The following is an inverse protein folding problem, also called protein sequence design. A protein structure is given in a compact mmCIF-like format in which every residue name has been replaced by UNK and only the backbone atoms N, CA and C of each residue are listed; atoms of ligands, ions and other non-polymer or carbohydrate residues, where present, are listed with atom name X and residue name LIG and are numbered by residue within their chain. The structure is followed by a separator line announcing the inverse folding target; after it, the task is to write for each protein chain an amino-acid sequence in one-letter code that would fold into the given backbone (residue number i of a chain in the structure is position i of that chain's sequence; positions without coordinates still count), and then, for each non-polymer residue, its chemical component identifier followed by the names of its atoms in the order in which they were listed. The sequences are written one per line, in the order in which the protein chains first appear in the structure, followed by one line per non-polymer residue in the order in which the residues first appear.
data_IF_364287640598
#
_entry.id   IF_364287640598
#
_cell.length_a   1.000
_cell.length_b   1.000
_cell.length_c   1.000
_cell.angle_alpha   90.00
_cell.angle_beta   90.00
_cell.angle_gamma   90.00
#
_symmetry.space_group_name_H-M   'P 1'
#
loop_
_entity.id
_entity.type
_entity.pdbx_description
1 polymer ?
#
# COMPACT_ATOMS: atom_id res chain seq x y z
N UNK A 1 0.50 22.27 -5.21
CA UNK A 1 0.35 20.68 -4.15
C UNK A 1 0.38 19.75 -5.05
N UNK A 2 1.01 19.64 -6.44
CA UNK A 2 1.27 18.79 -7.20
C UNK A 2 2.98 18.76 -6.98
N UNK A 3 3.56 19.63 -7.07
CA UNK A 3 5.39 19.01 -7.16
C UNK A 3 5.78 18.21 -5.45
N UNK A 4 4.67 18.86 -4.17
CA UNK A 4 5.33 18.30 -3.19
C UNK A 4 4.93 16.73 -3.30
N UNK A 5 3.94 16.11 -3.69
CA UNK A 5 3.61 15.06 -3.94
C UNK A 5 4.47 14.43 -5.07
N UNK A 6 4.84 15.07 -5.72
CA UNK A 6 6.01 14.24 -6.82
C UNK A 6 7.19 14.73 -6.40
N UNK A 7 7.99 15.13 -5.55
CA UNK A 7 8.88 15.22 -4.85
C UNK A 7 9.12 14.38 -3.75
N UNK A 8 7.98 13.38 -3.00
CA UNK A 8 7.86 13.13 -2.32
C UNK A 8 7.69 11.37 -2.78
N UNK A 9 6.88 11.24 -4.34
CA UNK A 9 6.60 9.91 -4.57
C UNK A 9 8.17 9.54 -5.26
N UNK A 10 9.30 10.65 -5.98
CA UNK A 10 10.51 10.35 -6.09
C UNK A 10 10.95 10.05 -5.36
N UNK A 11 11.54 10.44 -4.12
CA UNK A 11 12.02 10.28 -2.75
C UNK A 11 11.81 8.60 -2.70
N UNK A 12 10.13 8.19 -2.28
CA UNK A 12 9.66 6.81 -1.97
C UNK A 12 10.49 5.57 -3.57
N UNK A 13 10.69 5.84 -4.64
CA UNK A 13 10.98 5.60 -5.81
C UNK A 13 12.45 5.19 -5.46
N UNK A 14 12.99 6.32 -4.96
CA UNK A 14 14.37 5.92 -4.72
C UNK A 14 15.25 5.14 -3.21
N UNK A 15 14.06 5.20 -3.02
CA UNK A 15 14.54 4.11 -1.17
C UNK A 15 13.52 2.67 -1.93
N UNK A 16 12.82 3.05 -2.82
CA UNK A 16 12.65 1.30 -3.77
C UNK A 16 13.71 0.64 -4.28
N UNK A 17 14.08 1.63 -5.45
CA UNK A 17 15.16 1.06 -5.81
C UNK A 17 16.43 0.49 -5.00
N UNK A 18 16.78 1.16 -4.11
CA UNK A 18 17.85 1.09 -3.41
C UNK A 18 18.18 -0.62 -3.26
N UNK A 19 16.55 -0.61 -2.22
CA UNK A 19 16.26 -2.28 -1.77
C UNK A 19 16.08 -2.68 -2.60
N UNK A 20 15.49 -2.71 -3.95
CA UNK A 20 14.94 -3.87 -4.96
C UNK A 20 15.91 -4.16 -5.96
N UNK A 21 17.30 -4.19 -6.42
CA UNK A 21 18.26 -4.28 -6.61
C UNK A 21 18.22 -4.72 -8.41
N UNK A 22 17.07 -5.64 -8.07
CA UNK A 22 16.74 -6.99 -9.11
C UNK A 22 15.30 -7.06 -9.64
N UNK A 23 14.50 -7.53 -10.93
CA UNK A 23 13.09 -8.00 -10.43
C UNK A 23 12.49 -8.38 -10.00
N UNK A 24 11.40 -8.31 -9.46
CA UNK A 24 11.26 -9.59 -7.98
C UNK A 24 10.74 -8.49 -6.96
N UNK A 25 9.55 -9.44 -5.55
CA UNK A 25 9.25 -9.02 -4.63
C UNK A 25 10.17 -9.00 -3.65
N UNK A 26 10.62 -8.25 -2.68
CA UNK A 26 11.82 -7.92 -1.91
C UNK A 26 11.05 -7.61 -0.17
N UNK A 27 11.43 -8.73 0.75
CA UNK A 27 11.52 -8.99 1.67
C UNK A 27 12.40 -7.37 2.52
N UNK A 28 11.79 -6.30 3.59
CA UNK A 28 12.70 -5.94 3.90
C UNK A 28 13.21 -5.73 5.12
N UNK A 29 14.14 -5.50 6.33
CA UNK A 29 14.24 -5.26 7.55
C UNK A 29 12.75 -5.14 8.57
N UNK A 30 12.10 -4.28 7.79
CA UNK A 30 10.51 -4.12 8.42
C UNK A 30 9.49 -5.39 7.88
N UNK A 31 9.55 -6.53 8.53
CA UNK A 31 8.80 -7.57 8.59
C UNK A 31 7.05 -7.90 7.23
N UNK A 32 6.84 -6.54 7.96
CA UNK A 32 5.52 -6.43 7.06
C UNK A 32 5.46 -5.86 5.85
N UNK A 33 6.60 -5.10 5.35
CA UNK A 33 7.30 -4.13 4.33
C UNK A 33 7.78 -5.31 3.27
N UNK A 34 7.33 -4.66 2.14
CA UNK A 34 7.56 -5.48 0.57
C UNK A 34 7.94 -4.03 -0.16
N UNK A 35 8.93 -4.24 -1.00
CA UNK A 35 9.08 -3.94 -2.23
C UNK A 35 8.62 -5.03 -3.28
N UNK A 36 8.30 -3.91 -4.86
CA UNK A 36 8.42 -4.85 -6.07
C UNK A 36 8.74 -4.01 -7.19
N UNK A 37 9.84 -4.60 -7.76
CA UNK A 37 10.69 -3.77 -8.84
C UNK A 37 10.10 -5.49 -10.18
N UNK A 38 9.57 -4.36 -11.44
CA UNK A 38 9.56 -5.13 -12.55
C UNK A 38 9.91 -4.08 -13.63
N UNK A 39 11.07 -4.66 -14.56
CA UNK A 39 11.95 -3.95 -16.07
C UNK A 39 10.65 -3.93 -17.35
N UNK A 40 9.63 -4.86 -16.88
CA UNK A 40 9.02 -5.55 -18.33
C UNK A 40 7.40 -5.07 -17.67
N UNK A 41 6.25 -4.90 -18.54
CA UNK A 41 4.97 -5.53 -18.33
C UNK A 41 4.69 -6.85 -17.97
N UNK A 42 3.93 -7.29 -16.68
CA UNK A 42 3.42 -8.59 -17.16
C UNK A 42 2.63 -9.19 -17.49
N UNK A 43 2.71 -10.65 -17.79
CA UNK A 43 1.31 -11.05 -18.10
C UNK A 43 0.28 -11.19 -16.39
N UNK A 44 -0.87 -11.82 -16.82
CA UNK A 44 -1.84 -11.68 -15.69
C UNK A 44 -1.00 -13.37 -14.97
N UNK A 45 -1.19 -12.59 -13.38
CA UNK A 45 -0.88 -13.87 -12.30
C UNK A 45 -1.20 -14.02 -11.38
N UNK A 46 -2.08 -15.23 -11.18
CA UNK A 46 -2.82 -15.52 -10.11
C UNK A 46 -2.07 -15.61 -8.97
N UNK A 47 -2.41 -14.55 -7.71
CA UNK A 47 -2.46 -14.95 -6.80
C UNK A 47 -3.52 -14.80 -5.46
N UNK A 48 -2.93 -15.09 -4.11
CA UNK A 48 -3.81 -14.53 -2.73
C UNK A 48 -3.02 -13.57 -2.52
N UNK A 49 -4.09 -12.06 -2.62
CA UNK A 49 -3.49 -10.65 -1.85
C UNK A 49 -3.81 -11.02 0.01
N UNK A 50 -2.84 -11.41 0.88
CA UNK A 50 -3.10 -11.07 2.24
C UNK A 50 -3.67 -9.44 2.55
N UNK A 51 -4.53 -8.97 3.85
CA UNK A 51 -4.63 -8.04 4.06
C UNK A 51 -3.41 -7.27 3.95
N UNK A 52 -3.40 -5.87 3.13
CA UNK A 52 -2.56 -4.75 3.09
C UNK A 52 -2.64 -3.75 2.29
N UNK A 53 -2.06 -2.27 2.47
CA UNK A 53 -2.02 -1.46 2.13
C UNK A 53 -0.52 -1.75 0.84
N UNK A 54 -1.05 -1.64 -0.29
CA UNK A 54 -0.18 -1.16 -1.80
C UNK A 54 -0.43 0.00 -2.12
N UNK A 55 1.29 0.71 -2.46
CA UNK A 55 0.74 1.98 -3.26
C UNK A 55 2.18 1.54 -4.46
N UNK A 56 1.59 2.14 -5.80
CA UNK A 56 2.81 1.95 -6.88
C UNK A 56 3.03 3.38 -6.78
N UNK A 57 4.37 3.89 -6.63
CA UNK A 57 5.30 5.35 -7.07
C UNK A 57 5.52 5.14 -8.47
N UNK A 58 5.90 4.22 -9.10
CA UNK A 58 6.29 4.25 -10.68
C UNK A 58 5.54 3.23 -11.52
N UNK A 59 5.03 3.73 -12.60
CA UNK A 59 4.04 2.53 -13.28
C UNK A 59 2.65 2.56 -12.66
N UNK A 60 2.26 1.15 -13.63
CA UNK A 60 0.61 0.93 -13.26
C UNK A 60 -0.01 -0.25 -12.83
N UNK A 61 -0.42 -0.33 -12.22
CA UNK A 61 -0.89 -2.01 -11.99
C UNK A 61 -2.74 -2.20 -12.05
N UNK A 62 -2.88 -3.07 -12.59
CA UNK A 62 -4.64 -3.71 -12.97
C UNK A 62 -4.59 -5.25 -11.86
N UNK A 63 -5.44 -5.17 -10.84
CA UNK A 63 -6.07 -6.50 -10.17
C UNK A 63 -7.45 -6.51 -10.42
N UNK A 64 -7.50 -7.79 -10.70
CA UNK A 64 -9.19 -8.77 -10.71
C UNK A 64 -9.10 -9.28 -9.75
N UNK A 65 -10.63 -9.08 -9.38
CA UNK A 65 -11.00 -9.51 -8.28
C UNK A 65 -12.40 -10.29 -8.57
N UNK A 66 -12.62 -11.13 -9.15
CA UNK A 66 -13.31 -12.01 -9.89
C UNK A 66 -13.72 -11.29 -11.62
N UNK A 67 -15.15 -10.87 -11.85
CA UNK A 67 -15.53 -9.80 -12.79
C UNK A 67 -14.31 -7.80 -12.50
N UNK A 68 -14.20 -7.71 -11.62
CA UNK A 68 -14.49 -6.57 -11.25
C UNK A 68 -12.73 -6.18 -11.08
N UNK A 69 -12.33 -5.10 -12.38
CA UNK A 69 -11.20 -4.28 -12.27
C UNK A 69 -10.58 -3.17 -11.54
N UNK A 70 -9.68 -3.08 -10.83
CA UNK A 70 -9.30 -2.35 -10.29
C UNK A 70 -7.76 -1.81 -10.87
N UNK A 71 -7.49 -0.61 -11.51
CA UNK A 71 -6.65 -0.31 -11.99
C UNK A 71 -5.80 0.81 -10.98
N UNK A 72 -4.92 0.71 -10.65
CA UNK A 72 -4.07 2.34 -9.61
C UNK A 72 -2.69 2.33 -10.04
N UNK A 73 -2.20 3.58 -9.92
CA UNK A 73 -0.84 4.03 -10.13
C UNK A 73 -0.42 5.13 -9.16
N UNK A 74 0.37 5.99 -9.42
CA UNK A 74 1.15 6.95 -8.52
C UNK A 74 -0.26 7.79 -7.60
N UNK A 75 -1.25 8.02 -8.45
CA UNK A 75 -2.15 9.13 -7.71
C UNK A 75 -3.06 8.19 -6.81
N UNK A 76 -2.70 6.54 -6.70
CA UNK A 76 -3.51 6.10 -5.60
C UNK A 76 -3.03 5.32 -5.52
N UNK A 77 -3.41 4.53 -3.94
CA UNK A 77 -3.48 3.39 -3.33
C UNK A 77 -4.81 2.39 -3.17
N UNK A 78 -4.49 1.03 -2.74
CA UNK A 78 -5.09 -0.20 -2.87
C UNK A 78 -5.04 -0.42 -1.72
N UNK A 79 -5.89 -1.08 -1.02
CA UNK A 79 -6.27 -1.78 0.16
C UNK A 79 -7.07 -3.55 -0.20
N UNK A 80 -6.63 -4.25 0.26
CA UNK A 80 -7.31 -5.17 0.74
C UNK A 80 -7.27 -5.54 2.13
N UNK A 81 -8.52 -5.94 2.42
CA UNK A 81 -8.81 -5.73 4.05
C UNK A 81 -8.80 -7.02 4.31
N UNK A 82 -9.09 -8.50 3.51
CA UNK A 82 -9.34 -9.99 4.02
C UNK A 82 -7.75 -10.85 2.34
N UNK A 83 -7.98 -11.91 2.74
CA UNK A 83 -7.67 -12.78 1.93
C UNK A 83 -7.92 -13.21 0.29
N UNK A 84 -7.93 -12.39 -0.49
CA UNK A 84 -8.68 -11.97 -1.79
C UNK A 84 -7.74 -13.01 -2.77
N UNK A 85 -8.85 -13.98 -3.50
CA UNK A 85 -8.10 -14.45 -4.85
C UNK A 85 -8.37 -13.00 -6.01
N UNK A 86 -6.92 -13.08 -6.61
CA UNK A 86 -6.95 -11.88 -7.44
C UNK A 86 -5.98 -12.31 -8.39
N UNK A 87 -6.22 -12.25 -9.73
CA UNK A 87 -5.26 -11.60 -10.83
C UNK A 87 -4.95 -10.82 -11.05
N UNK A 88 -3.28 -10.27 -10.90
CA UNK A 88 -2.76 -9.15 -11.07
C UNK A 88 -1.72 -8.91 -12.30
N UNK A 89 -1.57 -7.76 -12.96
CA UNK A 89 -0.90 -7.64 -14.08
C UNK A 89 -0.13 -6.21 -13.58
N UNK A 90 1.22 -5.88 -14.12
CA UNK A 90 2.18 -4.52 -14.46
C UNK A 90 1.66 -4.31 -15.74
N UNK A 91 1.17 -3.06 -15.58
CA UNK A 91 1.02 -2.22 -17.21
C UNK A 91 1.94 -1.29 -17.54
N UNK A 92 2.64 -0.67 -16.81
CA UNK A 92 3.13 0.00 -17.23
C UNK A 92 4.99 -0.27 -16.64
N UNK A 93 5.72 -0.57 -17.57
CA UNK A 93 6.91 -0.84 -17.04
C UNK A 93 8.02 -0.82 -18.14
N UNK A 94 9.00 -0.05 -17.79
CA UNK A 94 10.14 -0.87 -18.67
C UNK A 94 12.11 -0.42 -18.04
N UNK A 95 12.91 -0.82 -18.75
CA UNK A 95 14.03 -0.80 -18.23
C UNK A 95 14.27 0.51 -17.64
N UNK A 96 14.19 1.56 -18.13
CA UNK A 96 14.51 2.69 -17.67
C UNK A 96 13.54 3.73 -16.69
N UNK A 97 12.61 2.85 -16.83
CA UNK A 97 11.61 3.56 -15.92
C UNK A 97 10.68 2.30 -15.25
N UNK A 98 11.05 1.62 -14.41
CA UNK A 98 10.55 0.32 -13.77
C UNK A 98 9.22 0.24 -12.91
N UNK A 99 8.27 -0.77 -13.45
CA UNK A 99 7.23 -0.36 -12.23
C UNK A 99 7.73 -0.33 -10.95
N UNK A 100 7.44 0.17 -9.90
CA UNK A 100 8.07 0.13 -8.58
C UNK A 100 7.29 0.55 -7.38
N UNK A 101 6.69 -0.58 -6.93
CA UNK A 101 5.66 -0.48 -5.46
C UNK A 101 5.96 -0.99 -4.01
N UNK A 102 4.87 -0.67 -3.11
CA UNK A 102 5.54 -0.54 -1.87
C UNK A 102 4.02 -1.08 -1.25
N UNK A 103 4.13 -2.75 -0.56
CA UNK A 103 2.95 -3.40 -0.50
C UNK A 103 3.50 -3.09 1.75
N UNK A 104 2.66 -2.78 2.22
CA UNK A 104 2.38 -2.60 3.72
C UNK A 104 1.41 -3.89 4.63
N UNK A 105 1.89 -5.13 4.76
CA UNK A 105 0.81 -6.09 5.60
C UNK A 105 0.52 -5.97 6.92
N UNK A 106 -0.80 -6.02 7.20
CA UNK A 106 -1.63 -5.68 8.53
C UNK A 106 -2.10 -6.82 8.98
N UNK A 107 -2.61 -6.70 10.26
CA UNK A 107 -3.72 -7.99 10.89
C UNK A 107 -5.00 -6.95 10.94
N UNK A 108 -5.70 -7.91 11.24
CA UNK A 108 -7.08 -7.23 11.65
C UNK A 108 -6.99 -6.94 12.82
N UNK A 109 -6.21 -7.79 14.12
CA UNK A 109 -5.44 -6.65 15.54
C UNK A 109 -5.47 -5.62 15.91
N UNK A 110 -4.32 -5.11 14.47
CA UNK A 110 -3.80 -3.53 14.16
C UNK A 110 -5.46 -2.64 14.29
N UNK A 111 -5.96 -3.25 13.45
CA UNK A 111 -7.18 -2.31 12.44
C UNK A 111 -7.99 -1.99 13.73
N UNK A 112 -7.96 -3.47 15.20
CA UNK A 112 -9.32 -3.15 16.47
C UNK A 112 -8.45 -2.59 17.09
N UNK A 113 -6.96 -2.00 16.99
CA UNK A 113 -6.55 -1.55 18.28
C UNK A 113 -6.72 0.36 17.89
N UNK A 114 -6.61 0.15 16.45
CA UNK A 114 -6.97 1.56 16.57
C UNK A 114 -8.37 2.09 16.44
N UNK A 115 -9.60 1.26 16.18
CA UNK A 115 -10.74 1.58 16.90
C UNK A 115 -10.87 1.41 17.59
N UNK A 116 -10.51 1.04 18.84
CA UNK A 116 -10.56 0.83 19.95
C UNK A 116 -9.58 2.07 20.72
N UNK A 117 -8.64 2.91 20.32
CA UNK A 117 -7.94 4.02 20.47
C UNK A 117 -8.59 5.42 20.31
N UNK A 118 -9.73 5.27 19.31
CA UNK A 118 -10.19 6.26 18.65
C UNK A 118 -11.63 6.16 18.80
N UNK A 119 -12.52 7.76 18.73
CA UNK A 119 -13.56 7.58 18.49
C UNK A 119 -13.86 7.45 17.07
N UNK A 120 -13.57 7.27 16.08
CA UNK A 120 -14.14 6.72 14.80
C UNK A 120 -15.40 6.29 14.65
N UNK A 121 -15.84 6.98 14.86
CA UNK A 121 -17.62 6.56 14.26
C UNK A 121 -17.71 6.32 12.67
N UNK A 122 -17.57 5.53 12.34
CA UNK A 122 -17.95 4.69 10.54
C UNK A 122 -19.68 5.23 10.71
N UNK A 123 -20.16 5.95 9.57
CA UNK A 123 -21.13 5.44 8.99
C UNK A 123 -21.36 4.57 8.63
N UNK A 124 -22.72 3.58 9.25
CA UNK A 124 -22.66 1.74 8.31
C UNK A 124 -22.97 2.15 7.17
N UNK A 125 -23.56 3.56 6.15
CA UNK A 125 -24.24 3.72 5.37
C UNK A 125 -23.72 2.97 4.39
N UNK A 126 -21.79 3.07 4.02
CA UNK A 126 -21.38 2.34 2.79
C UNK A 126 -21.74 1.34 2.65
N UNK A 127 -22.21 0.51 2.02
CA UNK A 127 -22.44 -0.85 1.81
C UNK A 127 -20.90 -1.51 1.50
N UNK A 128 -19.87 -2.25 2.77
CA UNK A 128 -19.01 -2.71 2.46
C UNK A 128 -18.92 -4.22 2.02
N UNK A 129 -19.00 -4.11 0.74
CA UNK A 129 -19.21 -5.41 -0.43
C UNK A 129 -18.31 -5.82 -0.86
N UNK A 130 -16.79 -5.08 -0.41
CA UNK A 130 -15.98 -5.23 -1.20
C UNK A 130 -14.63 -5.66 -0.27
N UNK A 131 -14.15 -6.79 -0.36
CA UNK A 131 -13.17 -6.90 0.46
C UNK A 131 -11.31 -5.89 -0.23
N UNK A 132 -11.90 -5.00 -1.10
CA UNK A 132 -10.76 -4.75 -2.02
C UNK A 132 -11.25 -2.99 -2.62
N UNK A 133 -10.38 -1.97 -2.09
CA UNK A 133 -10.96 -0.90 -2.77
C UNK A 133 -9.61 0.31 -3.37
N UNK A 134 -9.79 0.82 -3.96
CA UNK A 134 -8.59 2.07 -4.49
C UNK A 134 -9.14 3.48 -3.90
N UNK A 135 -8.13 4.05 -3.37
CA UNK A 135 -8.59 5.56 -3.50
C UNK A 135 -7.27 6.83 -3.78
N UNK A 136 -8.10 7.70 -3.37
CA UNK A 136 -6.57 8.67 -3.84
C UNK A 136 -5.49 8.95 -2.82
N UNK A 137 -4.37 9.47 -3.43
CA UNK A 137 -3.31 9.19 -2.53
C UNK A 137 -3.19 10.59 -1.71
N UNK A 138 -3.47 10.73 -0.71
CA UNK A 138 -2.89 11.94 0.18
C UNK A 138 -1.74 12.49 0.46
N UNK A 139 -1.37 13.75 0.60
CA UNK A 139 0.17 14.12 0.96
C UNK A 139 0.47 13.36 2.36
N UNK A 140 0.01 13.65 3.51
CA UNK A 140 -0.54 13.32 4.71
C UNK A 140 -0.03 11.77 4.70
N UNK A 141 -0.69 10.84 4.34
CA UNK A 141 -0.44 9.65 4.36
C UNK A 141 0.73 9.11 3.55
N UNK A 142 1.18 9.68 2.43
CA UNK A 142 2.34 9.64 1.43
C UNK A 142 3.81 9.93 2.60
N UNK A 143 3.38 10.85 3.27
CA UNK A 143 4.48 11.59 4.25
C UNK A 143 5.06 10.13 5.26
N UNK A 144 3.41 9.36 5.91
CA UNK A 144 4.25 8.07 7.01
C UNK A 144 4.51 7.40 6.30
N UNK A 145 3.96 6.83 5.06
CA UNK A 145 4.72 5.67 4.27
C UNK A 145 6.48 6.21 3.65
N UNK A 146 6.79 7.37 3.93
CA UNK A 146 8.31 7.83 3.98
C UNK A 146 8.95 7.68 4.96
N UNK A 147 8.25 8.13 6.17
CA UNK A 147 9.02 7.98 7.19
C UNK A 147 8.85 6.46 7.50
N UNK A 148 8.44 5.54 7.33
CA UNK A 148 8.43 3.55 7.66
C UNK A 148 9.38 3.85 6.84
N UNK A 149 9.68 3.70 5.22
CA UNK A 149 10.35 3.10 4.22
C UNK A 149 12.03 3.92 4.87
N UNK A 150 11.80 5.01 5.53
CA UNK A 150 13.26 5.66 5.44
C UNK A 150 13.64 4.96 6.86
N UNK A 151 13.23 4.05 7.68
CA UNK A 151 13.76 3.18 8.59
C UNK A 151 14.51 2.01 8.69
N UNK A 152 14.73 2.00 7.22
CA UNK A 152 15.95 1.08 6.64
C UNK A 152 16.78 1.60 6.41
N UNK A 153 17.53 2.34 6.51
CA UNK A 153 18.50 3.85 6.05
C UNK A 153 19.09 3.68 7.78
N UNK A 154 18.29 3.11 8.48
CA UNK A 154 18.60 3.19 10.12
C UNK A 154 17.87 2.21 10.98
N UNK A 155 18.18 0.78 10.78
CA UNK A 155 17.81 -0.01 10.85
C UNK A 155 17.34 -0.61 12.64
N UNK A 156 18.41 0.42 13.32
CA UNK A 156 18.40 0.21 14.84
C UNK A 156 17.03 0.87 15.59
N UNK A 157 16.42 2.12 14.38
CA UNK A 157 15.43 2.48 15.40
C UNK A 157 13.89 1.75 14.79
N UNK A 158 13.75 0.65 13.65
CA UNK A 158 13.07 -0.32 13.18
C UNK A 158 11.66 -0.47 14.41
N UNK A 159 12.70 -1.51 15.25
CA UNK A 159 11.70 -2.55 16.51
C UNK A 159 10.65 -1.34 17.22
N UNK A 160 11.03 0.26 17.72
CA UNK A 160 10.35 1.11 18.02
C UNK A 160 9.07 1.83 17.02
N UNK A 161 10.08 2.37 15.88
CA UNK A 161 9.36 3.35 15.26
C UNK A 161 8.20 2.91 13.89
N UNK A 162 8.77 1.29 13.85
CA UNK A 162 7.91 1.26 12.13
C UNK A 162 6.64 0.80 12.70
N UNK A 163 6.31 0.48 14.17
CA UNK A 163 5.31 -0.16 14.72
C UNK A 163 4.11 0.72 14.63
N UNK A 164 5.04 2.47 15.34
CA UNK A 164 3.99 3.75 15.05
C UNK A 164 3.87 4.07 13.77
N UNK A 165 4.50 3.63 12.80
CA UNK A 165 4.51 4.58 11.64
C UNK A 165 3.29 4.09 10.72
N UNK A 166 3.57 2.59 11.12
CA UNK A 166 2.56 1.56 10.57
C UNK A 166 0.97 2.00 10.94
N UNK A 167 0.54 2.02 12.82
CA UNK A 167 -0.29 2.43 13.76
C UNK A 167 -0.71 3.52 12.30
N UNK A 168 0.14 5.02 12.32
CA UNK A 168 -0.24 6.25 11.59
C UNK A 168 -0.60 6.10 10.66
N UNK A 169 -0.38 5.08 9.61
CA UNK A 169 -0.50 4.79 7.82
C UNK A 169 -2.41 4.44 8.43
N UNK A 170 -2.09 3.32 9.11
CA UNK A 170 -3.72 2.58 9.12
C UNK A 170 -4.86 3.09 9.65
N UNK A 171 -4.21 4.33 10.84
CA UNK A 171 -5.25 5.60 10.97
C UNK A 171 -5.72 6.19 9.83
N UNK A 172 -4.91 6.78 8.94
CA UNK A 172 -4.78 7.63 7.94
C UNK A 172 -6.05 6.89 6.58
N UNK A 173 -5.83 5.57 6.26
CA UNK A 173 -6.52 4.51 5.56
C UNK A 173 -8.03 4.83 6.28
N UNK A 174 -8.27 4.27 7.87
CA UNK A 174 -9.48 4.43 8.49
C UNK A 174 -10.38 6.03 8.42
N UNK A 175 -9.44 6.84 8.45
CA UNK A 175 -9.95 8.32 8.56
C UNK A 175 -10.71 8.62 6.83
N UNK A 176 -9.95 7.95 5.86
CA UNK A 176 -10.11 7.93 3.95
C UNK A 176 -11.57 7.73 3.85
N UNK A 177 -11.88 7.93 2.36
CA UNK A 177 -13.24 7.76 2.00
C UNK A 177 -14.13 6.68 2.68
N UNK A 178 -13.13 5.07 2.22
CA UNK A 178 -13.43 3.67 2.60
C UNK A 178 -13.39 3.49 3.83
N UNK A 179 -12.88 4.22 4.96
CA UNK A 179 -12.22 3.68 6.25
C UNK A 179 -13.80 2.98 6.75
N UNK A 180 -14.81 3.00 6.62
CA UNK A 180 -15.53 2.02 6.73
C UNK A 180 -15.93 0.37 6.26
N UNK A 181 -15.42 0.72 4.64
CA UNK A 181 -15.84 -0.75 4.60
C UNK A 181 -14.49 -1.49 5.51
N UNK A 182 -13.45 -1.05 5.56
CA UNK A 182 -12.31 -1.44 6.38
C UNK A 182 -12.76 -2.15 8.12
N UNK A 183 -13.47 -1.47 8.67
CA UNK A 183 -13.96 -1.61 9.89
C UNK A 183 -14.73 -2.95 9.38
N UNK A 184 -16.23 -2.62 8.43
CA UNK A 184 -16.72 -3.34 8.74
C UNK A 184 -16.88 -5.14 8.34
N UNK A 185 -15.08 -5.28 7.90
CA UNK A 185 -14.70 -6.51 7.38
C UNK A 185 -13.92 -7.23 7.98
N UNK A 186 -13.56 -6.76 9.65
CA UNK A 186 -12.74 -7.51 10.65
C UNK A 186 -14.13 -8.06 11.46
#
# INVERSE_FOLDING_TARGET
MSERIYNQQDELAKIIERYSGRDGVHATAIPSLFFTRRSNVTGSNFAVYNPSFCIVVQGVKDVLLGQERFRYGPTNYLVASVDLPVTGQVMEASSQVPYLSLKLEFTPGQILEILSDSEIRVDPKENAKRGMFVSRMELSLLDAVIRLARLLDNPKDIPVLAPLFTKEILYKVLQGQHGATLEQML
#
